data_IF_943052850403
#
_entry.id   IF_943052850403
#
_cell.length_a   1.000
_cell.length_b   1.000
_cell.length_c   1.000
_cell.angle_alpha   90.00
_cell.angle_beta   90.00
_cell.angle_gamma   90.00
#
_symmetry.space_group_name_H-M   'P 1'
#
loop_
_entity.id
_entity.type
_entity.pdbx_description
1 polymer ?
#
# COMPACT_ATOMS: atom_id res chain seq x y z
N UNK A 1 -8.69 -76.49 4.78
CA UNK A 1 -7.68 -75.71 3.81
C UNK A 1 -8.38 -74.38 3.67
N UNK A 2 -7.51 -73.12 4.80
CA UNK A 2 -8.15 -72.11 4.60
C UNK A 2 -7.38 -71.26 4.18
N UNK A 3 -7.56 -70.59 2.84
CA UNK A 3 -6.31 -69.67 1.92
C UNK A 3 -6.60 -68.08 2.71
N UNK A 4 -5.58 -67.75 3.71
CA UNK A 4 -5.88 -66.42 3.43
C UNK A 4 -5.41 -65.48 2.77
N UNK A 5 -5.99 -64.61 2.47
CA UNK A 5 -6.01 -63.54 1.07
C UNK A 5 -5.41 -62.44 2.19
N UNK A 6 -3.64 -61.86 1.85
CA UNK A 6 -3.19 -60.47 3.20
C UNK A 6 -3.23 -59.61 2.06
N UNK A 7 -4.58 -58.90 1.84
CA UNK A 7 -4.53 -57.54 0.97
C UNK A 7 -3.70 -56.37 1.94
N UNK A 8 -2.48 -56.32 1.23
CA UNK A 8 -1.55 -54.91 1.66
C UNK A 8 -2.28 -53.80 1.13
N UNK A 9 -2.45 -52.37 1.79
CA UNK A 9 -2.90 -51.17 1.26
C UNK A 9 -1.66 -50.43 1.13
N UNK A 10 -1.89 -49.98 -0.18
CA UNK A 10 -0.97 -49.13 -1.07
C UNK A 10 -0.93 -47.96 -0.17
N UNK A 11 -0.24 -47.19 0.85
CA UNK A 11 -0.34 -45.88 0.66
C UNK A 11 0.48 -44.95 -0.14
N UNK A 12 -0.80 -44.53 -0.80
CA UNK A 12 -0.50 -43.24 -1.87
C UNK A 12 0.17 -42.04 -0.80
N UNK A 13 1.37 -41.77 -0.57
CA UNK A 13 1.74 -40.56 -0.05
C UNK A 13 1.74 -39.13 -1.34
N UNK A 14 0.43 -38.46 -1.17
CA UNK A 14 0.30 -37.56 -1.95
C UNK A 14 1.22 -36.31 -1.56
N UNK A 15 2.13 -36.54 -2.91
CA UNK A 15 3.37 -34.99 -2.19
C UNK A 15 2.48 -33.96 -2.58
N UNK A 16 1.91 -33.26 -1.97
CA UNK A 16 1.50 -31.30 -1.93
C UNK A 16 2.64 -30.73 -2.49
N UNK A 17 3.20 -30.42 -3.61
CA UNK A 17 4.24 -29.59 -4.24
C UNK A 17 3.26 -28.21 -3.70
N UNK A 18 3.66 -27.81 -2.85
CA UNK A 18 3.88 -26.41 -2.64
C UNK A 18 4.27 -25.33 -3.65
N UNK A 19 3.75 -25.33 -4.97
CA UNK A 19 3.38 -24.24 -6.06
C UNK A 19 4.22 -22.84 -5.05
N UNK A 20 5.43 -22.24 -4.76
CA UNK A 20 5.79 -20.99 -4.36
C UNK A 20 5.20 -19.78 -6.22
N UNK A 21 3.72 -19.63 -5.75
CA UNK A 21 3.66 -18.29 -6.85
C UNK A 21 4.68 -17.26 -6.08
N UNK A 22 5.57 -17.29 -7.09
CA UNK A 22 6.46 -15.96 -7.37
C UNK A 22 5.90 -15.12 -7.92
N UNK A 23 5.22 -13.94 -7.33
CA UNK A 23 4.62 -12.65 -7.89
C UNK A 23 5.48 -12.31 -9.57
N UNK A 24 5.55 -12.68 -10.62
CA UNK A 24 5.88 -12.21 -11.87
C UNK A 24 5.38 -10.63 -12.07
N UNK A 25 4.04 -10.74 -11.62
CA UNK A 25 3.52 -9.64 -11.93
C UNK A 25 3.91 -8.30 -11.35
N UNK A 26 4.75 -8.45 -10.29
CA UNK A 26 5.39 -7.22 -9.73
C UNK A 26 6.97 -6.76 -10.71
N UNK A 27 6.98 -8.00 -11.27
CA UNK A 27 8.59 -7.48 -12.32
C UNK A 27 8.22 -6.42 -13.12
N UNK A 28 7.05 -6.83 -13.73
CA UNK A 28 6.36 -6.19 -14.91
C UNK A 28 5.76 -4.86 -14.80
N UNK A 29 5.60 -4.96 -13.83
CA UNK A 29 4.81 -3.35 -13.03
C UNK A 29 5.82 -2.56 -12.66
N UNK A 30 7.29 -2.75 -12.69
CA UNK A 30 8.18 -2.04 -12.12
C UNK A 30 8.91 -1.31 -13.63
N UNK A 31 8.81 -2.43 -14.61
CA UNK A 31 9.24 -2.26 -15.77
C UNK A 31 8.50 -0.82 -16.73
N UNK A 32 7.41 -0.70 -16.76
CA UNK A 32 6.99 0.26 -17.36
C UNK A 32 6.12 1.59 -16.78
N UNK A 33 6.70 1.75 -15.53
CA UNK A 33 6.72 2.91 -14.41
C UNK A 33 8.02 4.07 -14.60
N UNK A 34 8.03 5.20 -15.25
CA UNK A 34 8.48 6.05 -15.29
C UNK A 34 8.56 7.24 -14.69
N UNK A 35 9.81 7.65 -14.07
CA UNK A 35 9.70 9.19 -13.06
C UNK A 35 9.53 10.26 -14.05
N UNK A 36 8.48 11.11 -13.45
CA UNK A 36 7.96 12.39 -14.23
C UNK A 36 8.18 13.24 -13.37
N UNK A 37 8.37 14.86 -13.74
CA UNK A 37 8.41 15.94 -12.97
C UNK A 37 7.03 16.41 -12.59
N UNK A 38 7.09 16.96 -11.43
CA UNK A 38 5.99 17.63 -11.27
C UNK A 38 5.22 18.68 -11.62
N UNK A 39 5.49 20.01 -12.64
CA UNK A 39 5.19 20.28 -13.19
C UNK A 39 4.25 19.74 -14.81
N UNK A 40 4.73 18.42 -15.33
CA UNK A 40 4.08 17.61 -16.07
C UNK A 40 2.89 17.36 -15.63
N UNK A 41 2.18 17.09 -14.30
CA UNK A 41 1.51 16.46 -13.64
C UNK A 41 0.32 16.99 -13.22
N UNK A 42 -1.25 16.75 -13.73
CA UNK A 42 -2.57 18.03 -13.42
C UNK A 42 -2.22 18.12 -12.15
N UNK A 43 -2.17 19.28 -11.94
CA UNK A 43 -2.68 20.15 -10.30
C UNK A 43 -3.58 19.03 -9.83
N UNK A 44 -4.83 18.62 -10.24
CA UNK A 44 -5.84 18.53 -9.43
C UNK A 44 -5.13 16.76 -9.00
N UNK A 45 -4.67 15.62 -9.93
CA UNK A 45 -4.00 14.75 -9.20
C UNK A 45 -2.90 15.12 -7.87
N UNK A 46 -2.29 16.18 -8.19
CA UNK A 46 -1.59 16.42 -7.08
C UNK A 46 -1.96 16.70 -6.03
N UNK A 47 -3.44 17.43 -5.90
CA UNK A 47 -3.59 17.98 -4.87
C UNK A 47 -4.27 16.85 -4.22
N UNK A 48 -5.23 16.19 -5.06
CA UNK A 48 -5.78 14.73 -4.40
C UNK A 48 -4.68 13.90 -3.78
N UNK A 49 -3.56 13.30 -4.17
CA UNK A 49 -3.03 12.75 -3.49
C UNK A 49 -2.45 13.38 -2.31
N UNK A 50 -1.96 14.14 -2.59
CA UNK A 50 -1.83 14.82 -1.19
C UNK A 50 -3.00 15.21 -0.01
N UNK A 51 -3.72 15.62 -0.39
CA UNK A 51 -4.96 16.08 0.65
C UNK A 51 -5.74 14.52 1.38
N UNK A 52 -5.96 13.52 0.32
CA UNK A 52 -6.26 12.18 0.95
C UNK A 52 -5.36 11.74 1.60
N UNK A 53 -3.96 11.50 1.47
CA UNK A 53 -2.70 11.26 2.02
C UNK A 53 -3.06 11.94 3.44
N UNK A 54 -2.88 12.90 3.26
CA UNK A 54 -2.58 13.57 4.67
C UNK A 54 -4.04 13.67 5.27
N UNK A 55 -5.00 13.54 5.11
CA UNK A 55 -6.34 13.11 5.42
C UNK A 55 -6.19 11.76 6.48
N UNK A 56 -5.43 10.80 5.89
CA UNK A 56 -5.17 9.84 6.83
C UNK A 56 -4.38 9.62 7.76
N UNK A 57 -3.41 10.27 7.40
CA UNK A 57 -2.38 10.71 8.66
C UNK A 57 -2.82 11.42 9.85
N UNK A 58 -3.60 12.75 9.45
CA UNK A 58 -4.15 13.91 10.55
C UNK A 58 -5.17 13.25 11.38
N UNK A 59 -6.13 12.22 10.68
CA UNK A 59 -6.52 11.01 11.19
C UNK A 59 -6.16 10.22 13.08
N UNK A 60 -4.78 10.28 12.42
CA UNK A 60 -3.76 9.65 13.79
C UNK A 60 -4.04 10.68 14.76
N UNK A 61 -3.53 11.91 14.46
CA UNK A 61 -3.01 12.99 15.35
C UNK A 61 -4.57 13.76 16.09
N UNK A 62 -5.99 13.28 15.30
CA UNK A 62 -6.98 14.22 15.91
C UNK A 62 -8.15 12.54 16.28
N UNK A 63 -7.69 11.05 15.75
CA UNK A 63 -8.36 10.29 15.96
C UNK A 63 -9.81 10.28 15.67
N UNK A 64 -9.86 11.14 14.28
CA UNK A 64 -11.32 11.39 13.77
C UNK A 64 -10.56 11.34 11.82
N UNK A 65 -11.30 9.72 11.61
CA UNK A 65 -11.45 9.86 10.15
C UNK A 65 -12.27 10.23 9.36
N UNK A 66 -12.19 11.12 8.31
CA UNK A 66 -13.60 11.08 7.38
C UNK A 66 -12.86 10.23 6.52
N UNK A 67 -14.70 9.79 6.12
CA UNK A 67 -13.85 8.31 5.08
C UNK A 67 -13.98 8.85 3.71
N UNK A 68 -13.72 8.49 2.42
CA UNK A 68 -13.45 8.91 1.44
C UNK A 68 -14.94 8.75 1.05
N UNK A 69 -15.25 9.52 0.09
CA UNK A 69 -16.39 9.37 -1.14
C UNK A 69 -16.28 8.36 -2.41
N UNK A 70 -17.15 8.02 -3.19
CA UNK A 70 -17.30 7.22 -4.38
C UNK A 70 -16.81 8.32 -5.35
N UNK A 71 -15.61 9.20 -5.21
CA UNK A 71 -15.96 10.36 -6.09
C UNK A 71 -14.05 10.66 -5.87
N UNK A 72 -13.74 10.18 -4.99
CA UNK A 72 -12.56 10.69 -4.34
C UNK A 72 -11.47 9.46 -4.33
N UNK A 73 -12.09 8.07 -4.43
CA UNK A 73 -11.35 6.63 -4.41
C UNK A 73 -11.72 5.78 -4.56
N UNK A 74 -11.69 4.78 -4.98
CA UNK A 74 -11.87 3.45 -5.49
C UNK A 74 -12.88 3.06 -4.30
N UNK A 75 -13.66 1.93 -4.91
CA UNK A 75 -14.14 0.26 -3.79
C UNK A 75 -13.63 0.27 -2.87
N UNK A 76 -12.38 -0.47 -3.65
CA UNK A 76 -11.49 -1.01 -2.58
C UNK A 76 -10.82 0.04 -2.02
N UNK A 77 -10.39 1.14 -2.01
CA UNK A 77 -9.77 2.06 -0.99
C UNK A 77 -10.59 2.08 0.29
N UNK A 78 -12.14 2.40 -0.37
CA UNK A 78 -12.65 2.85 0.53
C UNK A 78 -13.54 1.96 1.29
N UNK A 79 -13.67 0.27 1.05
CA UNK A 79 -13.58 -0.68 2.31
C UNK A 79 -12.40 -1.02 3.09
N UNK A 80 -11.30 -0.37 2.85
CA UNK A 80 -10.09 -0.36 3.14
C UNK A 80 -9.63 0.23 3.91
N UNK A 81 -10.05 1.73 3.88
CA UNK A 81 -9.93 2.58 4.70
C UNK A 81 -10.95 3.07 5.67
N UNK A 82 -11.50 1.80 6.70
CA UNK A 82 -12.08 2.25 7.49
C UNK A 82 -11.42 3.26 8.86
N UNK A 83 -12.36 3.83 9.63
CA UNK A 83 -12.33 4.18 10.83
C UNK A 83 -11.54 3.66 12.21
N UNK A 84 -11.73 2.57 11.71
CA UNK A 84 -11.42 0.88 12.97
C UNK A 84 -10.34 1.10 12.14
N UNK A 85 -9.74 -0.10 11.06
CA UNK A 85 -8.58 0.02 10.50
C UNK A 85 -7.04 1.12 10.72
N UNK A 86 -8.28 2.49 10.16
CA UNK A 86 -6.86 3.59 10.53
C UNK A 86 -6.49 3.68 11.84
N UNK A 87 -7.65 3.72 12.66
CA UNK A 87 -7.23 3.32 14.18
C UNK A 87 -6.20 2.63 15.04
N UNK A 88 -6.11 1.82 14.39
CA UNK A 88 -5.57 0.77 14.93
C UNK A 88 -3.99 0.81 13.92
N UNK A 89 -3.98 1.38 13.45
CA UNK A 89 -2.52 1.25 12.27
C UNK A 89 -1.90 2.74 12.88
N UNK A 90 -2.83 3.88 13.03
CA UNK A 90 -2.27 4.96 13.96
C UNK A 90 -1.90 4.57 15.61
N UNK A 91 -2.21 3.69 16.26
CA UNK A 91 -1.68 3.64 17.30
C UNK A 91 0.00 3.43 17.60
N UNK A 92 0.48 2.60 16.69
CA UNK A 92 1.73 1.62 16.15
C UNK A 92 2.21 3.02 15.92
N UNK A 93 1.83 3.83 14.99
CA UNK A 93 2.72 5.13 14.12
C UNK A 93 2.71 6.09 15.36
N UNK A 94 1.97 6.30 16.20
CA UNK A 94 1.92 7.50 16.90
C UNK A 94 2.62 6.96 18.27
N UNK A 95 3.18 5.60 18.86
CA UNK A 95 4.06 5.53 19.80
C UNK A 95 5.39 5.50 19.32
N UNK A 96 5.64 5.27 18.02
CA UNK A 96 7.07 4.97 17.46
C UNK A 96 7.72 6.67 17.12
N UNK A 97 6.64 6.72 16.47
CA UNK A 97 7.11 8.56 15.51
C UNK A 97 6.57 9.63 15.98
N UNK A 98 5.33 9.69 17.19
CA UNK A 98 4.72 10.64 17.63
C UNK A 98 4.00 11.08 16.62
N UNK A 99 3.98 12.48 16.71
CA UNK A 99 2.27 12.67 15.91
C UNK A 99 2.56 13.08 14.09
N UNK A 100 2.03 13.15 13.51
CA UNK A 100 2.03 13.48 12.30
C UNK A 100 2.43 15.09 11.83
N UNK A 101 3.06 15.39 10.87
CA UNK A 101 3.59 16.78 10.88
C UNK A 101 2.89 16.95 9.19
N UNK A 102 3.30 16.49 8.03
CA UNK A 102 3.37 16.84 6.65
C UNK A 102 3.60 15.92 5.86
N UNK A 103 3.13 15.89 4.94
CA UNK A 103 4.31 15.05 3.76
C UNK A 103 5.04 16.12 2.63
N UNK A 104 6.41 15.28 2.27
CA UNK A 104 7.00 15.84 1.27
C UNK A 104 7.32 14.77 0.21
N UNK A 105 6.85 15.44 -0.63
CA UNK A 105 6.70 15.05 -1.96
C UNK A 105 8.40 14.59 -2.36
N UNK A 106 8.70 13.17 -2.70
CA UNK A 106 9.81 12.71 -3.59
C UNK A 106 10.09 12.53 -4.78
N UNK A 107 8.67 11.62 -4.94
CA UNK A 107 8.44 11.32 -6.88
C UNK A 107 7.26 10.75 -7.10
N UNK A 108 7.45 11.42 -8.33
CA UNK A 108 6.27 11.02 -9.01
C UNK A 108 6.35 9.47 -10.30
N UNK A 109 5.67 8.49 -9.99
CA UNK A 109 5.99 7.77 -10.84
C UNK A 109 4.39 7.50 -12.15
N UNK A 110 4.68 7.34 -13.43
CA UNK A 110 3.76 7.66 -14.23
C UNK A 110 3.81 6.21 -14.84
N UNK A 111 2.73 4.99 -14.48
CA UNK A 111 2.62 3.91 -15.43
C UNK A 111 1.72 4.28 -16.90
N UNK A 112 2.56 4.49 -17.93
CA UNK A 112 1.71 4.58 -19.50
C UNK A 112 0.88 3.94 -19.77
N UNK A 113 0.87 2.59 -19.26
CA UNK A 113 -0.38 1.55 -19.68
C UNK A 113 -1.51 1.43 -18.97
N UNK A 114 -1.55 1.43 -17.80
CA UNK A 114 -2.91 2.00 -16.85
C UNK A 114 -3.00 3.35 -16.88
N UNK A 115 -2.41 4.28 -17.25
CA UNK A 115 -2.50 5.80 -17.10
C UNK A 115 -2.29 6.43 -15.27
N UNK A 116 -2.08 5.12 -14.71
CA UNK A 116 -1.89 5.85 -13.00
C UNK A 116 -0.54 6.15 -12.94
N UNK A 117 -0.98 7.27 -11.95
CA UNK A 117 0.35 8.10 -10.89
C UNK A 117 0.23 7.67 -9.65
N UNK A 118 1.85 7.28 -9.04
CA UNK A 118 2.05 6.46 -7.59
C UNK A 118 2.66 8.05 -7.05
N UNK A 119 2.33 8.92 -6.23
CA UNK A 119 3.20 9.73 -5.84
C UNK A 119 3.72 9.41 -4.05
N UNK A 120 5.27 9.08 -4.37
CA UNK A 120 6.00 8.55 -3.12
C UNK A 120 6.10 10.09 -2.26
N UNK A 121 5.86 10.13 -0.75
CA UNK A 121 6.35 11.00 0.13
C UNK A 121 6.82 10.54 1.68
N UNK A 122 7.81 11.61 1.64
CA UNK A 122 8.35 10.89 2.98
C UNK A 122 7.44 11.97 3.91
N UNK A 123 6.96 10.83 5.01
CA UNK A 123 5.92 11.69 6.34
C UNK A 123 6.95 11.97 7.40
N UNK A 124 6.22 13.37 7.37
CA UNK A 124 7.36 13.96 8.55
C UNK A 124 6.28 13.75 9.80
N UNK A 125 7.51 13.26 10.89
CA UNK A 125 7.07 13.20 12.21
C UNK A 125 7.59 13.68 12.94
N UNK A 126 7.24 13.98 14.40
CA UNK A 126 8.25 14.87 15.52
C UNK A 126 9.22 14.13 15.92
N UNK A 127 9.11 12.52 15.51
CA UNK A 127 10.28 11.74 16.15
C UNK A 127 10.83 11.00 14.49
N UNK A 128 12.02 11.68 14.68
CA UNK A 128 12.37 11.19 13.06
C UNK A 128 13.32 10.16 12.91
N UNK A 129 13.53 9.25 14.36
CA UNK A 129 14.20 8.28 14.21
C UNK A 129 13.75 7.32 12.87
N UNK A 130 12.73 6.80 12.70
CA UNK A 130 11.62 5.92 11.84
C UNK A 130 11.28 6.73 10.80
N UNK A 131 11.81 6.58 9.51
CA UNK A 131 11.51 7.38 8.28
C UNK A 131 10.15 6.02 7.98
N UNK A 132 9.35 6.80 7.45
CA UNK A 132 8.29 6.30 6.85
C UNK A 132 7.86 7.23 5.48
N UNK A 133 7.65 6.08 4.25
CA UNK A 133 6.84 7.01 3.28
C UNK A 133 5.37 6.57 2.96
N UNK A 134 4.75 7.05 2.37
CA UNK A 134 3.47 7.23 1.98
C UNK A 134 3.32 6.74 0.38
N UNK A 135 2.86 6.43 -0.40
CA UNK A 135 2.45 5.94 -1.53
C UNK A 135 0.83 6.07 -1.95
N UNK A 136 0.26 7.40 -2.46
CA UNK A 136 -1.31 7.12 -3.31
C UNK A 136 -0.73 7.12 -4.61
N UNK A 137 -1.83 6.09 -4.94
CA UNK A 137 -1.77 5.85 -6.61
C UNK A 137 -2.88 6.55 -6.81
N UNK A 138 -3.48 7.13 -8.51
CA UNK A 138 -4.34 8.07 -8.60
C UNK A 138 -4.30 7.57 -9.84
N UNK A 139 -5.52 7.15 -9.91
CA UNK A 139 -5.76 6.44 -11.75
C UNK A 139 -6.66 7.78 -12.50
N UNK A 140 -6.62 6.58 -13.72
CA UNK A 140 -6.96 7.52 -14.73
C UNK A 140 -8.74 8.47 -14.28
N UNK A 141 -9.38 8.21 -13.67
CA UNK A 141 -10.44 8.63 -13.84
C UNK A 141 -10.07 9.52 -12.40
N UNK A 142 -8.92 10.05 -11.56
CA UNK A 142 -8.63 10.57 -10.76
C UNK A 142 -8.87 10.07 -9.72
N UNK A 143 -9.09 9.04 -9.22
CA UNK A 143 -9.67 8.72 -7.57
C UNK A 143 -7.97 7.85 -7.51
N UNK A 144 -8.04 7.74 -5.60
CA UNK A 144 -7.31 7.35 -5.04
C UNK A 144 -7.58 5.50 -5.22
N UNK A 145 -6.87 4.91 -6.15
CA UNK A 145 -6.63 3.72 -6.27
C UNK A 145 -6.13 2.34 -5.40
N UNK A 146 -5.16 3.23 -4.56
CA UNK A 146 -4.35 2.70 -3.66
C UNK A 146 -3.59 3.67 -2.47
N UNK A 147 -3.44 3.36 -1.53
CA UNK A 147 -2.61 3.77 -0.30
C UNK A 147 -1.84 2.89 0.33
N UNK A 148 -0.32 2.94 0.51
CA UNK A 148 -0.07 2.21 1.30
C UNK A 148 1.49 2.94 2.30
N UNK A 149 1.70 2.53 3.50
CA UNK A 149 2.92 3.36 4.41
C UNK A 149 3.72 1.97 4.29
N UNK A 150 5.05 2.55 4.55
CA UNK A 150 6.20 1.34 4.13
C UNK A 150 7.02 2.38 5.59
N UNK A 151 7.48 1.53 6.28
CA UNK A 151 8.71 1.95 7.15
C UNK A 151 10.34 1.76 6.26
N UNK A 152 11.43 2.53 6.54
CA UNK A 152 12.55 2.75 5.21
C UNK A 152 13.48 2.13 6.36
N UNK A 153 13.67 0.95 6.16
CA UNK A 153 15.06 0.61 7.10
C UNK A 153 16.19 1.31 6.26
N UNK A 154 16.91 2.05 7.35
CA UNK A 154 18.14 2.39 6.82
C UNK A 154 19.05 0.84 6.86
N UNK A 155 19.68 0.93 5.23
CA UNK A 155 20.70 -0.12 5.54
C UNK A 155 22.07 0.14 6.25
N UNK A 156 22.08 -0.90 7.66
CA UNK A 156 23.33 -0.56 8.22
C UNK A 156 24.91 -0.31 7.23
N UNK A 157 25.25 0.79 7.53
CA UNK A 157 27.01 0.94 6.69
C UNK A 157 27.50 -0.44 7.10
#
# INVERSE_FOLDING_TARGET
>A
MRKIIILLPILFLASCKTQKNTPEIAVAEKRTAVIVKPEAVETLKKSRAYDLGKRVLEACNTSRFKAFSTTEATPKVIANATAEKISATCQKIILRNGRFIDLKLVEILHNEITNDYVFRYDIQYEKPMFKRELKITIDAENKVSAIATKEIKNKPL
#
